data_IF_963975291083
#
_entry.id   IF_963975291083
#
_cell.length_a   1.000
_cell.length_b   1.000
_cell.length_c   1.000
_cell.angle_alpha   90.00
_cell.angle_beta   90.00
_cell.angle_gamma   90.00
#
_symmetry.space_group_name_H-M   'P 1'
#
loop_
_entity.id
_entity.type
_entity.pdbx_description
1 polymer ?
#
# COMPACT_ATOMS: atom_id res chain seq x y z
N UNK A 1 -7.40 -11.00 7.19
CA UNK A 1 -6.06 -11.26 6.38
C UNK A 1 -5.74 -10.30 5.42
N UNK A 2 -4.51 -9.30 5.55
CA UNK A 2 -4.53 -8.30 4.43
C UNK A 2 -4.85 -8.54 2.93
N UNK A 3 -4.98 -7.94 2.43
CA UNK A 3 -5.00 -8.19 0.86
C UNK A 3 -3.78 -7.83 -0.27
N UNK A 4 -2.83 -8.19 0.21
CA UNK A 4 -1.41 -8.00 -0.61
C UNK A 4 -1.76 -7.44 -1.72
N UNK A 5 -2.56 -8.23 -2.70
CA UNK A 5 -3.07 -7.81 -4.13
C UNK A 5 -3.49 -6.43 -3.74
N UNK A 6 -4.28 -6.22 -3.01
CA UNK A 6 -5.04 -4.90 -2.91
C UNK A 6 -4.24 -3.96 -2.96
N UNK A 7 -3.00 -4.11 -1.54
CA UNK A 7 -2.34 -2.97 -1.41
C UNK A 7 -1.17 -2.57 -2.31
N UNK A 8 -0.98 -4.01 -3.05
CA UNK A 8 -0.30 -3.06 -4.59
C UNK A 8 -1.02 -2.41 -6.05
N UNK A 9 -2.10 -3.11 -6.05
CA UNK A 9 -2.96 -2.10 -6.68
C UNK A 9 -3.21 -0.62 -6.32
N UNK A 10 -3.33 -0.43 -5.07
CA UNK A 10 -3.89 0.56 -4.55
C UNK A 10 -2.03 1.67 -4.69
N UNK A 11 -0.74 1.30 -4.43
CA UNK A 11 0.11 1.68 -4.41
C UNK A 11 0.48 2.24 -5.83
N UNK A 12 0.05 1.58 -6.69
CA UNK A 12 0.48 1.74 -8.27
C UNK A 12 -0.56 2.96 -8.99
N UNK A 13 -1.63 2.91 -8.33
CA UNK A 13 -2.47 4.21 -8.10
C UNK A 13 -2.32 5.45 -7.89
N UNK A 14 -1.73 4.96 -6.44
CA UNK A 14 -1.14 6.68 -5.88
C UNK A 14 0.49 6.45 -6.37
N UNK A 15 1.17 5.75 -7.18
CA UNK A 15 2.07 6.58 -7.98
C UNK A 15 2.13 7.11 -9.05
N UNK A 16 0.68 6.64 -9.94
CA UNK A 16 0.19 6.61 -11.16
C UNK A 16 -0.39 8.28 -11.22
N UNK A 17 -1.18 8.78 -9.76
CA UNK A 17 -1.34 9.92 -9.83
C UNK A 17 -0.73 10.74 -9.31
N UNK A 18 -0.61 12.43 -9.87
CA UNK A 18 0.15 13.03 -9.45
C UNK A 18 -0.28 13.71 -7.86
N UNK A 19 -1.98 13.78 -7.31
CA UNK A 19 -2.41 14.33 -6.17
C UNK A 19 -3.43 12.50 -5.06
N UNK A 20 -2.43 11.79 -4.97
CA UNK A 20 -3.31 10.48 -4.63
C UNK A 20 -3.97 11.20 -3.49
N UNK A 21 -5.66 10.78 -3.28
CA UNK A 21 -6.30 10.74 -2.41
C UNK A 21 -6.44 9.63 -1.81
N UNK A 22 -5.56 8.88 -0.85
CA UNK A 22 -5.33 8.38 -0.27
C UNK A 22 -6.92 7.64 1.09
N UNK A 23 -7.46 8.39 0.85
CA UNK A 23 -8.82 8.32 1.63
C UNK A 23 -9.98 6.99 0.81
N UNK A 24 -10.09 7.45 -0.78
CA UNK A 24 -10.55 7.41 -1.82
C UNK A 24 -10.18 5.75 -2.09
N UNK A 25 -8.76 6.12 -2.26
CA UNK A 25 -8.13 4.86 -2.94
C UNK A 25 -8.31 3.76 -1.32
N UNK A 26 -8.15 4.31 -0.46
CA UNK A 26 -8.10 2.88 0.81
C UNK A 26 -9.88 2.76 0.67
N UNK A 27 -10.44 3.25 0.43
CA UNK A 27 -12.05 3.02 0.68
C UNK A 27 -12.26 1.81 -1.29
N UNK A 28 -11.65 2.35 -1.93
CA UNK A 28 -11.95 1.58 -3.45
C UNK A 28 -10.89 -0.27 -3.49
N UNK A 29 -10.21 -0.23 -2.43
CA UNK A 29 -9.47 -1.11 -2.17
C UNK A 29 -10.35 -1.82 -0.77
N UNK A 30 -10.66 -1.54 -0.15
CA UNK A 30 -11.35 -1.83 1.27
C UNK A 30 -9.84 -2.26 2.25
N UNK A 31 -9.23 -1.04 1.85
CA UNK A 31 -7.77 -1.07 3.09
C UNK A 31 -8.06 0.00 3.63
N UNK A 32 -6.88 -0.18 4.98
CA UNK A 32 -7.40 0.68 5.97
C UNK A 32 -6.29 1.69 5.34
N UNK A 33 -7.11 2.72 5.80
CA UNK A 33 -5.85 4.40 5.29
C UNK A 33 -4.65 3.93 5.96
N UNK A 34 -4.36 3.92 7.10
CA UNK A 34 -2.91 3.34 8.09
C UNK A 34 -2.29 2.70 7.45
N UNK A 35 -3.09 1.82 6.93
CA UNK A 35 -1.69 0.51 6.58
C UNK A 35 -1.51 1.23 5.34
N UNK A 36 -2.24 1.55 4.16
CA UNK A 36 -1.85 2.16 3.00
C UNK A 36 -0.96 3.43 3.23
N UNK A 37 -1.40 4.46 4.12
CA UNK A 37 -0.21 5.44 4.14
C UNK A 37 1.37 5.28 4.45
N UNK A 38 1.20 3.95 5.66
CA UNK A 38 2.59 3.44 5.89
C UNK A 38 3.32 2.60 5.22
N UNK A 39 2.76 2.04 4.00
CA UNK A 39 2.98 1.57 2.58
C UNK A 39 3.63 2.19 1.93
N UNK A 40 2.54 3.51 1.50
CA UNK A 40 3.21 4.53 0.41
C UNK A 40 4.75 4.96 0.90
N UNK A 41 4.39 5.27 2.37
CA UNK A 41 6.00 6.18 3.41
C UNK A 41 6.98 5.37 3.13
N UNK A 42 6.84 4.01 2.46
CA UNK A 42 8.06 3.17 2.48
C UNK A 42 8.33 2.62 4.27
N UNK A 43 7.39 3.34 5.09
CA UNK A 43 7.59 2.99 6.40
C UNK A 43 7.49 1.03 7.06
N UNK A 44 6.47 0.26 6.20
CA UNK A 44 6.25 -0.91 6.57
C UNK A 44 6.58 -1.72 5.24
N UNK A 45 6.92 -2.58 5.02
CA UNK A 45 7.19 -3.22 3.76
C UNK A 45 6.31 -4.77 3.85
N UNK A 46 6.05 -5.27 2.47
CA UNK A 46 5.34 -6.49 3.12
C UNK A 46 6.09 -7.80 3.90
N UNK A 47 5.81 -8.45 4.89
CA UNK A 47 6.86 -9.73 5.52
C UNK A 47 7.31 -10.32 4.10
N UNK A 48 7.16 -10.80 2.91
CA UNK A 48 7.50 -10.92 1.57
C UNK A 48 8.75 -10.06 1.07
N UNK A 49 8.98 -8.84 1.02
CA UNK A 49 9.66 -7.47 0.35
C UNK A 49 10.79 -7.85 2.05
N UNK A 50 10.44 -7.78 3.53
CA UNK A 50 11.23 -7.68 4.33
C UNK A 50 12.22 -8.97 4.40
N UNK A 51 11.42 -10.35 4.08
CA UNK A 51 12.10 -11.82 3.96
C UNK A 51 13.25 -11.44 2.69
N UNK A 52 12.63 -10.94 1.56
CA UNK A 52 13.75 -10.87 0.22
C UNK A 52 14.79 -9.61 0.70
N UNK A 53 14.78 -9.00 1.75
CA UNK A 53 15.63 -7.67 2.19
C UNK A 53 16.96 -8.62 3.03
N UNK A 54 16.58 -9.59 3.56
CA UNK A 54 17.63 -10.08 4.85
C UNK A 54 18.34 -11.62 4.04
N UNK A 55 18.40 -11.43 2.78
CA UNK A 55 18.97 -12.23 1.85
C UNK A 55 20.65 -12.02 1.31
#
# INVERSE_FOLDING_TARGET
MVNEQAIQKALAEIESSSAPNLTEIAKKYELDRSILSRRAAGKTVSRVEFQSQVH
#
